data_IF_792537494219
#
_entry.id   IF_792537494219
#
_cell.length_a   1.000
_cell.length_b   1.000
_cell.length_c   1.000
_cell.angle_alpha   90.00
_cell.angle_beta   90.00
_cell.angle_gamma   90.00
#
_symmetry.space_group_name_H-M   'P 1'
#
loop_
_entity.id
_entity.type
_entity.pdbx_description
1 polymer ?
#
# COMPACT_ATOMS: atom_id res chain seq x y z
N UNK A 1 25.96 6.31 -2.98
CA UNK A 1 24.61 6.90 -2.66
C UNK A 1 23.45 7.85 -3.47
N UNK A 2 24.14 8.00 -4.65
CA UNK A 2 23.41 8.52 -6.01
C UNK A 2 22.30 7.40 -6.07
N UNK A 3 22.63 5.87 -6.46
CA UNK A 3 21.59 4.79 -6.36
C UNK A 3 20.53 4.72 -5.45
N UNK A 4 21.04 5.23 -4.65
CA UNK A 4 19.72 4.86 -3.18
C UNK A 4 19.20 6.56 -3.41
N UNK A 5 19.13 7.71 -3.78
CA UNK A 5 18.74 8.77 -3.58
C UNK A 5 17.83 8.67 -5.04
N UNK A 6 18.20 7.90 -5.54
CA UNK A 6 17.13 7.79 -7.24
C UNK A 6 15.80 6.53 -6.04
N UNK A 7 16.18 5.36 -5.78
CA UNK A 7 15.21 4.93 -4.64
C UNK A 7 14.27 5.37 -4.08
N UNK A 8 14.75 6.53 -3.09
CA UNK A 8 13.70 7.36 -2.32
C UNK A 8 13.13 8.18 -3.17
N UNK A 9 13.46 8.92 -4.57
CA UNK A 9 12.97 9.30 -5.19
C UNK A 9 11.66 8.56 -5.82
N UNK A 10 12.00 7.53 -6.25
CA UNK A 10 10.74 6.60 -6.83
C UNK A 10 9.89 6.02 -5.53
N UNK A 11 10.02 5.98 -4.94
CA UNK A 11 9.19 6.02 -3.44
C UNK A 11 8.60 7.00 -3.34
N UNK A 12 8.76 8.49 -2.96
CA UNK A 12 7.81 9.84 -3.52
C UNK A 12 7.42 9.54 -4.46
N UNK A 13 7.34 9.41 -5.86
CA UNK A 13 6.64 9.25 -6.50
C UNK A 13 5.53 8.45 -6.44
N UNK A 14 6.21 6.90 -5.70
CA UNK A 14 4.68 6.21 -5.72
C UNK A 14 4.23 6.52 -4.69
N UNK A 15 4.39 7.70 -3.19
CA UNK A 15 3.21 8.10 -2.58
C UNK A 15 2.67 9.03 -2.86
N UNK A 16 3.20 10.34 -3.75
CA UNK A 16 2.07 10.76 -4.48
C UNK A 16 1.30 10.08 -5.49
N UNK A 17 2.00 9.42 -5.92
CA UNK A 17 0.37 8.79 -6.88
C UNK A 17 -0.47 8.20 -6.05
N UNK A 18 -0.29 7.22 -5.24
CA UNK A 18 -0.95 6.70 -4.27
C UNK A 18 -2.08 8.20 -3.15
N UNK A 19 -1.40 9.07 -2.89
CA UNK A 19 -2.05 10.54 -2.39
C UNK A 19 -2.71 10.66 -3.49
N UNK A 20 -2.59 11.24 -4.38
CA UNK A 20 -3.66 11.35 -6.19
C UNK A 20 -4.25 10.38 -5.94
N UNK A 21 -4.69 9.62 -6.33
CA UNK A 21 -6.01 8.22 -6.02
C UNK A 21 -6.73 8.49 -5.02
N UNK A 22 -5.53 8.72 -3.82
CA UNK A 22 -7.04 8.54 -2.59
C UNK A 22 -7.76 10.04 -3.01
N UNK A 23 -7.29 11.07 -2.90
CA UNK A 23 -8.23 12.32 -3.21
C UNK A 23 -9.14 12.67 -3.87
N UNK A 24 -8.68 11.60 -5.61
CA UNK A 24 -9.52 11.33 -6.65
C UNK A 24 -10.94 10.40 -5.99
N UNK A 25 -10.57 9.75 -5.23
CA UNK A 25 -11.44 8.76 -4.97
C UNK A 25 -12.51 9.42 -3.57
N UNK A 26 -11.66 10.22 -2.72
CA UNK A 26 -12.51 11.12 -1.16
C UNK A 26 -13.84 12.12 -2.68
N UNK A 27 -13.16 12.95 -3.62
CA UNK A 27 -13.65 13.71 -3.96
C UNK A 27 -14.95 12.97 -5.10
N UNK A 28 -14.74 11.77 -5.75
CA UNK A 28 -15.62 11.36 -6.26
C UNK A 28 -16.73 10.79 -5.45
N UNK A 29 -16.24 10.32 -3.98
CA UNK A 29 -17.40 9.61 -3.19
C UNK A 29 -17.91 10.79 -2.80
N UNK A 30 -17.80 11.99 -2.46
CA UNK A 30 -18.26 12.76 -1.74
C UNK A 30 -19.56 13.74 -2.88
N UNK A 31 -19.00 13.64 -4.00
CA UNK A 31 -19.80 14.07 -5.05
C UNK A 31 -20.79 13.30 -6.06
N UNK A 32 -20.02 11.94 -6.16
CA UNK A 32 -21.67 11.26 -6.23
C UNK A 32 -21.88 9.98 -5.95
N UNK A 33 -21.11 10.01 -4.47
CA UNK A 33 -21.92 9.03 -3.63
C UNK A 33 -23.18 9.28 -3.02
N UNK A 34 -24.04 7.98 -3.19
CA UNK A 34 -25.51 7.90 -2.29
C UNK A 34 -25.68 7.89 -1.57
N UNK A 35 -24.53 7.46 -0.76
CA UNK A 35 -24.88 7.85 0.85
C UNK A 35 -24.43 9.59 1.40
N UNK A 36 -25.80 10.27 1.32
CA UNK A 36 -25.73 11.83 1.66
C UNK A 36 -25.24 11.98 2.61
N UNK A 37 -24.66 11.38 3.74
CA UNK A 37 -24.42 11.58 5.03
C UNK A 37 -22.99 11.63 5.37
N UNK A 38 -21.97 12.72 5.14
CA UNK A 38 -20.79 13.26 5.21
C UNK A 38 -20.03 12.41 5.30
N UNK A 39 -19.00 12.15 6.49
CA UNK A 39 -17.36 11.46 6.57
C UNK A 39 -18.26 10.22 6.91
N UNK A 40 -18.25 9.46 6.27
CA UNK A 40 -18.97 7.95 6.31
C UNK A 40 -16.98 7.21 6.61
N UNK A 41 -17.45 5.94 7.55
CA UNK A 41 -16.32 5.02 7.24
C UNK A 41 -15.50 4.63 6.16
N UNK A 42 -15.65 4.81 5.26
CA UNK A 42 -14.85 4.69 4.33
C UNK A 42 -14.31 5.75 4.06
N UNK A 43 -14.47 7.46 3.85
CA UNK A 43 -13.98 8.33 3.72
C UNK A 43 -12.73 8.61 4.83
N UNK A 44 -13.69 7.86 6.10
CA UNK A 44 -12.05 8.06 7.22
C UNK A 44 -10.69 7.08 7.11
N UNK A 45 -11.27 6.05 6.36
CA UNK A 45 -10.20 4.68 6.00
C UNK A 45 -9.36 5.30 4.93
N UNK A 46 -9.55 6.74 3.33
CA UNK A 46 -9.21 7.14 2.64
C UNK A 46 -9.12 8.01 3.31
N UNK A 47 -9.21 8.92 4.33
CA UNK A 47 -7.96 10.35 4.57
C UNK A 47 -7.03 9.86 5.76
N UNK A 48 -7.09 8.24 6.13
CA UNK A 48 -6.07 7.94 7.09
C UNK A 48 -4.87 7.05 6.34
N UNK A 49 -5.49 6.34 4.81
CA UNK A 49 -4.21 6.12 4.11
C UNK A 49 -3.59 7.23 3.46
N UNK A 50 -4.26 8.33 3.38
CA UNK A 50 -3.67 9.47 2.84
C UNK A 50 -3.03 10.41 3.24
N UNK A 51 -3.67 10.28 4.86
CA UNK A 51 -2.40 11.04 6.22
C UNK A 51 -0.93 10.24 6.24
N UNK A 52 -1.17 8.86 5.77
CA UNK A 52 0.23 7.87 5.86
C UNK A 52 1.24 7.97 5.02
N UNK A 53 0.11 8.23 3.71
CA UNK A 53 0.91 8.41 1.91
C UNK A 53 2.03 10.11 2.42
N UNK A 54 1.20 10.74 2.84
CA UNK A 54 2.19 12.43 2.76
C UNK A 54 3.07 12.40 4.06
N UNK A 55 2.96 11.67 5.40
CA UNK A 55 4.05 11.29 6.08
C UNK A 55 5.03 10.70 5.71
N UNK A 56 4.85 9.45 4.98
CA UNK A 56 5.99 9.20 4.09
C UNK A 56 6.71 10.11 3.08
N UNK A 57 5.78 10.89 2.57
CA UNK A 57 6.13 12.02 1.21
C UNK A 57 7.32 13.12 2.45
N UNK A 58 7.03 13.34 3.35
CA UNK A 58 7.30 14.37 3.84
C UNK A 58 8.70 13.74 4.39
N UNK A 59 8.65 12.92 5.13
CA UNK A 59 10.18 11.86 5.72
C UNK A 59 10.92 11.60 4.62
N UNK A 60 10.69 11.63 3.58
CA UNK A 60 11.46 10.77 2.64
C UNK A 60 11.96 12.47 1.99
N UNK A 61 11.02 13.28 1.48
CA UNK A 61 11.60 14.58 1.11
C UNK A 61 12.57 15.16 2.09
N UNK A 62 12.46 15.17 3.46
CA UNK A 62 13.27 15.84 4.81
C UNK A 62 14.53 15.29 4.46
N UNK A 63 14.29 13.83 4.22
CA UNK A 63 15.44 12.72 4.32
C UNK A 63 16.80 13.26 2.83
N UNK A 64 16.24 13.25 1.83
CA UNK A 64 16.52 14.16 0.41
C UNK A 64 17.38 15.16 1.03
N UNK A 65 16.40 15.94 1.57
CA UNK A 65 17.71 17.31 1.83
C UNK A 65 18.43 17.65 2.65
N UNK A 66 18.35 16.99 3.26
CA UNK A 66 19.42 16.35 4.43
C UNK A 66 20.39 15.15 4.88
N UNK A 67 21.86 15.44 4.21
CA UNK A 67 22.74 14.32 3.80
C UNK A 67 22.89 13.71 5.10
N UNK A 68 22.95 14.34 6.28
CA UNK A 68 23.01 13.13 7.91
C UNK A 68 22.04 12.13 7.99
N UNK A 69 20.59 12.84 7.44
CA UNK A 69 19.14 11.91 7.82
C UNK A 69 19.09 10.86 6.57
N UNK A 70 20.02 11.13 5.14
CA UNK A 70 19.84 9.81 4.05
C UNK A 70 21.05 9.10 4.90
N UNK A 71 22.36 9.55 5.21
CA UNK A 71 23.03 8.75 5.40
C UNK A 71 22.74 7.57 6.77
N UNK A 72 22.04 8.29 7.70
CA UNK A 72 21.14 7.01 8.37
C UNK A 72 20.63 6.23 8.34
N UNK A 73 19.38 6.91 7.17
CA UNK A 73 18.32 6.10 6.49
C UNK A 73 19.27 5.21 5.61
N UNK A 74 20.49 5.51 4.29
CA UNK A 74 21.45 4.14 3.95
C UNK A 74 21.72 3.03 4.78
N UNK A 75 21.85 3.48 5.88
CA UNK A 75 22.93 2.24 7.28
C UNK A 75 21.91 1.74 7.64
N UNK A 76 20.64 2.18 7.66
CA UNK A 76 19.73 1.08 8.22
C UNK A 76 19.49 -0.07 7.09
N UNK A 77 19.11 0.32 5.95
CA UNK A 77 18.57 0.01 4.86
C UNK A 77 19.17 -0.82 4.26
N UNK A 78 20.72 -0.38 4.19
CA UNK A 78 22.03 -1.91 3.76
C UNK A 78 22.49 -2.64 5.18
N UNK A 79 21.76 -2.98 6.48
CA UNK A 79 21.79 -3.55 6.85
C UNK A 79 21.17 -4.88 6.64
N UNK A 80 22.11 -6.28 6.34
CA UNK A 80 21.46 -7.43 6.18
C UNK A 80 20.59 -7.82 7.35
N UNK A 81 20.60 -7.44 8.65
CA UNK A 81 19.40 -7.78 9.03
C UNK A 81 18.18 -7.15 9.22
N UNK A 82 17.92 -6.04 9.19
CA UNK A 82 17.39 -5.11 8.57
C UNK A 82 16.32 -5.67 7.57
N UNK A 83 17.19 -5.60 6.09
CA UNK A 83 16.90 -6.55 5.43
C UNK A 83 15.70 -7.89 5.24
N UNK A 84 16.31 -8.51 6.05
CA UNK A 84 15.59 -9.87 6.35
C UNK A 84 14.58 -9.60 7.29
N UNK A 85 14.38 -9.16 8.20
CA UNK A 85 13.36 -8.63 9.01
C UNK A 85 12.43 -8.04 7.84
N UNK A 86 12.51 -7.02 7.38
CA UNK A 86 11.48 -6.58 6.30
C UNK A 86 10.86 -7.85 5.60
N UNK A 87 11.66 -8.91 4.85
CA UNK A 87 11.66 -9.76 3.83
C UNK A 87 10.60 -10.72 4.58
N UNK A 88 10.89 -11.08 5.66
CA UNK A 88 9.82 -12.26 6.45
C UNK A 88 8.64 -11.51 6.85
N UNK A 89 8.71 -10.08 7.84
CA UNK A 89 7.49 -9.16 7.91
C UNK A 89 6.62 -9.41 6.74
N UNK A 90 7.48 -8.68 5.62
CA UNK A 90 6.19 -8.98 4.69
C UNK A 90 6.21 -9.92 3.73
N UNK A 91 6.34 -11.03 4.14
CA UNK A 91 5.74 -12.60 3.57
C UNK A 91 4.58 -12.51 4.48
N UNK A 92 4.78 -12.42 5.88
CA UNK A 92 4.25 -13.41 7.32
C UNK A 92 2.77 -11.82 6.81
N UNK A 93 2.66 -10.60 6.82
CA UNK A 93 1.76 -9.39 6.50
C UNK A 93 0.65 -10.13 5.18
N UNK A 94 1.75 -10.60 4.09
CA UNK A 94 0.68 -11.26 2.90
C UNK A 94 -0.10 -12.09 3.29
N UNK A 95 0.58 -13.20 4.06
CA UNK A 95 -0.03 -14.06 4.70
C UNK A 95 -1.47 -14.13 5.36
N UNK A 96 -1.41 -13.20 6.09
CA UNK A 96 -2.08 -13.03 7.35
C UNK A 96 -3.25 -11.78 6.76
N UNK A 97 -2.82 -11.11 5.91
CA UNK A 97 -4.07 -10.26 5.12
C UNK A 97 -4.62 -11.44 3.87
N UNK A 98 -4.01 -12.23 3.39
CA UNK A 98 -4.96 -13.09 2.16
C UNK A 98 -5.58 -14.04 3.01
N UNK A 99 -5.49 -14.45 4.16
CA UNK A 99 -6.49 -15.32 5.36
C UNK A 99 -7.55 -14.46 5.66
N UNK A 100 -7.17 -13.07 6.18
CA UNK A 100 -7.83 -12.11 6.48
C UNK A 100 -9.05 -11.70 5.31
N UNK A 101 -9.08 -11.25 4.27
CA UNK A 101 -9.76 -11.35 2.99
C UNK A 101 -10.18 -12.41 3.00
N UNK A 102 -10.00 -13.44 2.73
CA UNK A 102 -10.44 -15.17 2.44
C UNK A 102 -11.66 -15.56 3.62
N UNK A 103 -11.78 -15.22 4.87
CA UNK A 103 -12.62 -14.90 5.88
C UNK A 103 -13.58 -14.09 5.60
N UNK A 104 -13.18 -12.46 5.59
CA UNK A 104 -13.97 -11.59 5.19
C UNK A 104 -15.04 -12.03 3.55
N UNK A 105 -14.32 -13.02 3.00
CA UNK A 105 -15.31 -13.71 1.65
C UNK A 105 -16.34 -14.06 2.22
N UNK A 106 -15.90 -15.19 2.59
CA UNK A 106 -16.91 -16.22 3.51
C UNK A 106 -17.80 -15.41 4.08
N UNK A 107 -17.50 -14.90 5.33
CA UNK A 107 -18.59 -13.89 6.08
C UNK A 107 -19.76 -13.09 4.96
N UNK A 108 -18.87 -12.28 3.72
CA UNK A 108 -19.84 -11.46 3.14
C UNK A 108 -20.51 -12.68 2.32
N UNK A 109 -20.27 -13.41 2.13
CA UNK A 109 -21.24 -14.24 0.97
C UNK A 109 -23.03 -14.40 2.09
N UNK A 110 -23.18 -14.71 3.42
CA UNK A 110 -24.01 -14.69 4.30
C UNK A 110 -24.65 -13.11 4.57
N UNK A 111 -23.94 -12.27 4.33
CA UNK A 111 -24.90 -10.41 4.41
C UNK A 111 -25.29 -10.29 2.91
N UNK A 112 -24.18 -10.16 1.90
CA UNK A 112 -24.46 -9.52 0.64
C UNK A 112 -23.78 -10.71 0.06
N UNK A 113 -24.80 -10.90 -1.29
CA UNK A 113 -23.92 -11.46 -2.61
C UNK A 113 -23.40 -10.76 -3.17
N UNK A 114 -23.68 -8.96 -3.23
CA UNK A 114 -22.39 -8.28 -3.89
C UNK A 114 -21.10 -8.04 -3.17
N UNK A 115 -21.37 -7.94 -2.03
CA UNK A 115 -19.93 -7.66 -1.48
C UNK A 115 -19.17 -8.95 -1.35
N UNK A 116 -19.74 -10.21 -0.98
CA UNK A 116 -19.12 -11.68 -1.39
C UNK A 116 -18.38 -11.63 -2.75
N UNK A 117 -19.00 -11.30 -3.88
CA UNK A 117 -18.61 -11.20 -5.75
C UNK A 117 -17.56 -10.22 -5.39
N UNK A 118 -17.79 -9.08 -4.77
CA UNK A 118 -16.68 -7.70 -5.18
C UNK A 118 -15.60 -8.42 -4.57
N UNK A 119 -14.97 -8.88 -3.27
CA UNK A 119 -13.72 -9.32 -2.12
C UNK A 119 -13.40 -10.18 -3.13
N UNK A 120 -14.14 -11.56 -3.64
CA UNK A 120 -13.74 -12.49 -4.59
C UNK A 120 -12.91 -12.08 -5.58
N UNK A 121 -13.38 -11.01 -6.42
CA UNK A 121 -12.73 -10.67 -7.04
C UNK A 121 -11.13 -9.72 -7.15
N UNK A 122 -11.70 -9.14 -6.11
CA UNK A 122 -10.39 -8.20 -5.51
C UNK A 122 -9.25 -9.81 -5.03
N UNK A 123 -9.67 -10.72 -4.74
CA UNK A 123 -8.97 -12.25 -3.61
C UNK A 123 -8.19 -12.43 -5.51
N UNK A 124 -9.11 -12.87 -6.39
CA UNK A 124 -8.84 -13.44 -7.99
C UNK A 124 -7.78 -12.54 -8.31
N UNK A 125 -7.90 -11.19 -8.19
CA UNK A 125 -7.16 -10.06 -8.64
C UNK A 125 -5.18 -9.77 -7.81
N UNK A 126 -5.70 -10.20 -6.34
CA UNK A 126 -4.15 -10.51 -5.37
C UNK A 126 -3.28 -11.75 -6.10
N UNK A 127 -3.73 -12.40 -6.29
CA UNK A 127 -3.50 -13.63 -6.97
C UNK A 127 -2.74 -13.84 -8.20
N UNK A 128 -3.61 -13.12 -9.00
CA UNK A 128 -3.06 -12.97 -10.55
C UNK A 128 -1.95 -11.50 -10.08
N UNK A 129 -1.65 -11.09 -9.76
CA UNK A 129 -0.56 -10.05 -9.43
C UNK A 129 0.63 -10.80 -8.46
N UNK A 130 -0.06 -11.75 -8.17
CA UNK A 130 1.61 -12.33 -7.05
C UNK A 130 1.73 -13.76 -7.93
N UNK A 131 1.08 -14.11 -9.30
CA UNK A 131 1.66 -14.62 -9.73
C UNK A 131 2.03 -14.24 -10.94
N UNK A 132 2.09 -13.19 -11.51
CA UNK A 132 2.81 -12.27 -12.51
C UNK A 132 3.81 -12.00 -12.01
N UNK A 133 4.17 -11.26 -10.32
CA UNK A 133 5.17 -10.46 -9.99
C UNK A 133 6.33 -11.80 -9.45
N UNK A 134 5.85 -13.10 -9.19
CA UNK A 134 6.34 -13.97 -9.13
C UNK A 134 7.36 -14.60 -10.40
N UNK A 135 6.24 -15.12 -11.52
CA UNK A 135 6.64 -15.06 -12.78
C UNK A 135 8.13 -14.15 -13.63
N UNK A 136 8.32 -12.61 -13.04
CA UNK A 136 9.24 -12.02 -13.30
C UNK A 136 10.35 -12.30 -12.78
N UNK A 137 10.40 -12.20 -11.22
CA UNK A 137 11.38 -12.60 -10.54
C UNK A 137 12.00 -13.73 -10.92
N UNK A 138 10.99 -14.96 -11.37
CA UNK A 138 11.58 -16.39 -11.13
C UNK A 138 12.06 -16.55 -12.99
N UNK A 139 11.93 -15.94 -13.87
CA UNK A 139 12.14 -15.66 -15.29
C UNK A 139 13.96 -14.08 -15.19
N UNK A 140 13.96 -13.57 -13.48
CA UNK A 140 15.29 -13.06 -13.78
C UNK A 140 16.59 -13.24 -12.79
N UNK A 141 16.11 -13.87 -12.03
CA UNK A 141 16.72 -14.84 -11.16
C UNK A 141 17.25 -16.14 -11.72
#
# INVERSE_FOLDING_TARGET
MENFRLTIKKRIYFFILLAAVMVAGIILLTAFGRANDGFNATSGILGAVLAIAIGNVVTSKMALSNEAKLKEMYIKHTDERSAQITKEASTTTFRVILLGISAATIIANFLSETVSCTLSVCLAFIFMVYIAVSSYYNSKM
#
